data_IF_231934882936
#
_entry.id   IF_231934882936
#
_cell.length_a   1.000
_cell.length_b   1.000
_cell.length_c   1.000
_cell.angle_alpha   90.00
_cell.angle_beta   90.00
_cell.angle_gamma   90.00
#
_symmetry.space_group_name_H-M   'P 1'
#
loop_
_entity.id
_entity.type
_entity.pdbx_description
1 polymer ?
#
# COMPACT_ATOMS: atom_id res chain seq x y z
N UNK A 1 10.97 -24.12 1.55
CA UNK A 1 9.68 -23.39 1.49
C UNK A 1 8.75 -22.29 0.41
N UNK A 2 8.00 -22.84 -0.29
CA UNK A 2 7.20 -21.74 -1.22
C UNK A 2 6.51 -20.87 -0.15
N UNK A 3 7.16 -18.99 -0.39
CA UNK A 3 6.52 -18.38 0.20
C UNK A 3 5.43 -17.56 -1.02
N UNK A 4 4.49 -16.85 -0.40
CA UNK A 4 3.53 -16.58 -1.21
C UNK A 4 2.94 -15.20 -1.18
N UNK A 5 4.01 -13.95 -2.17
CA UNK A 5 4.08 -12.42 -2.50
C UNK A 5 2.17 -12.19 -3.10
N UNK A 6 1.67 -10.97 -2.78
CA UNK A 6 1.23 -10.42 -3.08
C UNK A 6 1.27 -8.82 -4.09
N UNK A 7 1.31 -8.91 -4.88
CA UNK A 7 1.65 -7.19 -5.36
C UNK A 7 0.31 -6.67 -5.97
N UNK A 8 0.07 -5.81 -4.94
CA UNK A 8 -0.99 -4.76 -5.10
C UNK A 8 -0.29 -3.65 -5.82
N UNK A 9 -1.45 -2.88 -6.79
CA UNK A 9 -1.52 -2.42 -7.83
C UNK A 9 -2.07 -0.80 -7.64
N UNK A 10 -1.69 -0.24 -7.75
CA UNK A 10 -2.51 1.64 -8.14
C UNK A 10 -2.41 1.76 -6.64
N UNK A 11 -1.29 1.45 -5.95
CA UNK A 11 -1.81 2.04 -4.50
C UNK A 11 -1.26 3.48 -4.40
N UNK A 12 -2.42 4.65 -4.29
CA UNK A 12 -2.36 6.02 -4.77
C UNK A 12 -3.21 6.77 -3.44
N UNK A 13 -3.11 8.10 -3.31
CA UNK A 13 -3.66 9.10 -2.41
C UNK A 13 -5.31 8.78 -3.31
N UNK A 14 -5.66 8.51 -3.56
CA UNK A 14 -7.29 8.40 -4.23
C UNK A 14 -7.66 7.28 -4.66
N UNK A 15 -6.68 5.82 -4.16
CA UNK A 15 -7.31 4.62 -3.65
C UNK A 15 -7.22 4.14 -2.35
N UNK A 16 -6.51 5.50 -1.35
CA UNK A 16 -6.02 4.88 0.10
C UNK A 16 -7.09 3.84 0.67
N UNK A 17 -8.41 3.97 0.72
CA UNK A 17 -9.52 3.49 1.38
C UNK A 17 -9.53 2.08 0.69
N UNK A 18 -9.21 1.56 -0.43
CA UNK A 18 -9.62 0.54 -0.87
C UNK A 18 -8.07 -0.48 -0.97
N UNK A 19 -6.91 0.27 -0.91
CA UNK A 19 -5.69 0.21 -0.52
C UNK A 19 -5.87 -0.93 0.85
N UNK A 20 -6.28 0.42 1.78
CA UNK A 20 -6.19 -0.21 3.21
C UNK A 20 -7.08 -1.23 3.71
N UNK A 21 -8.09 -1.69 3.12
CA UNK A 21 -9.20 -2.48 2.75
C UNK A 21 -8.37 -4.38 2.48
N UNK A 22 -7.54 -3.92 1.09
CA UNK A 22 -7.01 -4.65 0.43
C UNK A 22 -5.89 -5.24 1.77
N UNK A 23 -5.18 -4.52 2.09
CA UNK A 23 -4.07 -4.78 3.08
C UNK A 23 -4.32 -5.36 3.97
N UNK A 24 -5.85 -4.85 5.28
CA UNK A 24 -6.30 -5.78 6.23
C UNK A 24 -6.59 -7.23 5.64
N UNK A 25 -7.48 -7.16 4.46
CA UNK A 25 -7.80 -8.63 4.48
C UNK A 25 -6.49 -9.63 3.69
N UNK A 26 -5.66 -8.84 3.44
CA UNK A 26 -4.07 -9.91 3.21
C UNK A 26 -3.11 -9.80 4.29
N UNK A 27 -3.16 -9.36 5.61
CA UNK A 27 -2.47 -9.11 6.96
C UNK A 27 -3.42 -10.05 7.65
N UNK A 28 -4.77 -10.29 7.29
CA UNK A 28 -5.77 -11.46 8.39
C UNK A 28 -5.09 -12.70 7.64
N UNK A 29 -4.76 -13.05 6.62
CA UNK A 29 -4.39 -13.81 5.96
C UNK A 29 -2.79 -14.57 5.88
N UNK A 30 -1.86 -13.30 6.84
CA UNK A 30 -0.42 -13.68 6.56
C UNK A 30 0.42 -13.91 5.67
N UNK A 31 -0.10 -12.95 4.14
CA UNK A 31 0.18 -12.40 3.46
C UNK A 31 1.16 -11.42 3.35
N UNK A 32 2.43 -11.77 2.68
CA UNK A 32 3.44 -10.72 2.51
C UNK A 32 2.90 -10.15 1.12
N UNK A 33 3.22 -8.66 0.96
CA UNK A 33 2.74 -7.38 -0.07
C UNK A 33 3.81 -7.20 -0.05
N UNK A 34 3.92 -6.94 -1.80
CA UNK A 34 4.24 -5.34 -2.33
C UNK A 34 3.67 -4.81 -2.61
N UNK A 35 3.73 -3.31 -2.31
CA UNK A 35 2.85 -2.37 -2.54
C UNK A 35 3.61 -1.34 -3.67
N UNK A 36 2.57 -1.27 -4.70
CA UNK A 36 3.32 -0.30 -6.35
C UNK A 36 2.70 0.72 -5.80
N UNK A 37 3.33 1.91 -5.38
CA UNK A 37 2.88 3.32 -5.32
C UNK A 37 2.75 4.07 -6.63
N UNK A 38 1.61 5.01 -6.38
CA UNK A 38 2.13 5.90 -7.60
C UNK A 38 1.99 7.58 -6.65
N UNK A 39 3.14 7.97 -7.12
CA UNK A 39 3.68 9.31 -6.08
C UNK A 39 2.93 10.26 -6.96
N UNK A 40 2.28 10.62 -8.50
CA UNK A 40 1.91 11.40 -8.92
C UNK A 40 0.06 11.88 -8.76
N UNK A 41 -0.12 12.82 -8.76
CA UNK A 41 -1.67 13.54 -8.72
C UNK A 41 -2.74 12.70 -9.57
N UNK A 42 -2.76 11.26 -9.88
CA UNK A 42 -3.72 10.48 -10.55
C UNK A 42 -4.75 10.39 -9.65
N UNK A 43 -5.51 11.06 -10.07
CA UNK A 43 -7.22 11.23 -9.39
C UNK A 43 -7.21 11.68 -8.52
N UNK A 44 -6.45 12.42 -8.15
CA UNK A 44 -5.95 13.44 -6.81
C UNK A 44 -5.18 14.18 -6.57
N UNK A 45 -4.90 14.55 -5.51
CA UNK A 45 -3.66 15.53 -4.90
C UNK A 45 -2.03 14.67 -5.15
N UNK A 46 -1.28 14.89 -5.44
CA UNK A 46 0.42 13.51 -4.85
C UNK A 46 0.81 13.37 -4.13
N UNK A 47 1.30 12.08 -3.97
CA UNK A 47 1.99 11.97 -2.82
C UNK A 47 2.27 12.66 -1.62
N UNK A 48 3.37 13.52 -1.93
CA UNK A 48 3.81 15.06 -1.63
C UNK A 48 2.49 16.03 -0.98
N UNK A 49 1.70 15.82 -1.49
CA UNK A 49 0.25 16.95 -0.72
C UNK A 49 -0.40 16.13 0.26
N UNK A 50 -0.35 14.95 1.00
CA UNK A 50 -1.03 13.89 1.77
C UNK A 50 0.09 13.18 2.73
N UNK A 51 -0.03 14.44 3.88
CA UNK A 51 0.62 13.38 4.88
C UNK A 51 0.23 12.21 5.76
N UNK A 52 -0.80 12.40 5.69
CA UNK A 52 -2.16 10.92 6.24
C UNK A 52 -1.69 10.06 5.14
N UNK A 53 -2.13 9.66 4.12
CA UNK A 53 -1.12 8.53 3.23
C UNK A 53 0.65 7.71 3.24
N UNK A 54 1.26 9.41 3.55
CA UNK A 54 1.91 9.30 3.53
C UNK A 54 3.16 8.61 4.89
N UNK A 55 1.98 8.95 6.24
CA UNK A 55 2.24 8.17 7.49
C UNK A 55 1.68 6.97 7.30
N UNK A 56 0.75 6.81 6.63
CA UNK A 56 0.14 5.58 6.52
C UNK A 56 0.88 3.92 5.69
N UNK A 57 1.76 4.45 4.81
CA UNK A 57 2.60 3.73 4.06
C UNK A 57 3.69 3.56 4.78
N UNK A 58 4.69 4.79 5.91
CA UNK A 58 5.67 4.34 6.33
C UNK A 58 5.05 3.72 7.75
N UNK A 59 3.87 3.33 8.03
CA UNK A 59 3.41 2.45 8.58
C UNK A 59 2.98 0.84 8.50
N UNK A 60 2.90 1.08 7.01
CA UNK A 60 2.40 -0.71 6.71
C UNK A 60 4.24 -1.20 6.19
N UNK A 61 4.98 -0.72 5.83
CA UNK A 61 6.53 -0.81 5.79
C UNK A 61 7.22 -1.56 6.86
N UNK A 62 7.28 -3.00 6.80
CA UNK A 62 7.28 -3.67 7.99
C UNK A 62 8.33 -4.86 7.30
N UNK A 63 8.75 -5.73 8.05
CA UNK A 63 9.83 -6.83 7.27
C UNK A 63 8.99 -7.64 6.34
N UNK A 64 7.62 -7.70 6.62
CA UNK A 64 7.14 -8.80 5.76
C UNK A 64 5.95 -7.74 4.48
N UNK A 65 6.31 -6.65 4.64
CA UNK A 65 5.37 -5.67 3.71
C UNK A 65 6.72 -4.71 2.97
N UNK A 66 6.84 -4.64 1.56
CA UNK A 66 7.40 -3.72 0.65
C UNK A 66 6.18 -2.36 0.09
N UNK A 67 7.14 -1.47 0.15
CA UNK A 67 6.76 0.01 -0.66
C UNK A 67 7.87 -0.21 -1.80
N UNK A 68 7.15 0.21 -3.03
CA UNK A 68 7.48 -0.26 -4.15
C UNK A 68 7.21 1.23 -4.86
#
# INVERSE_FOLDING_TARGET
MKSLIVSLHDVAPSTTIESQQWMKLLNERNLSVSMLVVPGSWRGHGLAADETFCDWLKATTVDSHEVV
#
